data_IF_758249636308
#
_entry.id   IF_758249636308
#
_cell.length_a   1.000
_cell.length_b   1.000
_cell.length_c   1.000
_cell.angle_alpha   90.00
_cell.angle_beta   90.00
_cell.angle_gamma   90.00
#
_symmetry.space_group_name_H-M   'P 1'
#
loop_
_entity.id
_entity.type
_entity.pdbx_description
1 polymer ?
#
# COMPACT_ATOMS: atom_id res chain seq x y z
N UNK A 1 11.82 -12.86 -12.05
CA UNK A 1 11.07 -12.96 -10.93
C UNK A 1 10.05 -12.00 -11.84
N UNK A 2 8.88 -12.44 -12.28
CA UNK A 2 7.72 -12.51 -12.82
C UNK A 2 6.74 -10.96 -12.10
N UNK A 3 6.04 -10.10 -11.96
CA UNK A 3 5.18 -9.75 -10.91
C UNK A 3 4.23 -8.57 -11.52
N UNK A 4 3.12 -8.15 -10.79
CA UNK A 4 2.03 -7.66 -11.62
C UNK A 4 2.27 -6.14 -10.60
N UNK A 5 2.52 -4.93 -10.97
CA UNK A 5 1.74 -3.58 -10.22
C UNK A 5 0.76 -3.56 -10.59
N UNK A 6 -0.26 -3.13 -9.83
CA UNK A 6 -1.95 -2.69 -9.78
C UNK A 6 -1.92 -1.20 -8.94
N UNK A 7 -2.88 -0.20 -9.81
CA UNK A 7 -3.61 0.85 -8.71
C UNK A 7 -5.32 -0.10 -8.26
N UNK A 8 -5.67 -1.12 -9.57
CA UNK A 8 -6.92 -1.33 -9.67
C UNK A 8 -7.10 -2.71 -9.03
N UNK A 9 -7.58 -2.89 -7.93
CA UNK A 9 -8.18 -4.51 -7.15
C UNK A 9 -8.26 -5.52 -8.43
N UNK A 10 -9.25 -5.27 -9.07
CA UNK A 10 -9.75 -6.22 -9.84
C UNK A 10 -9.28 -6.97 -10.85
N UNK A 11 -7.60 -6.47 -11.25
CA UNK A 11 -6.54 -6.67 -11.69
C UNK A 11 -6.02 -7.75 -11.34
N UNK A 12 -5.59 -8.05 -10.20
CA UNK A 12 -5.90 -9.15 -8.97
C UNK A 12 -6.33 -10.26 -9.37
N UNK A 13 -7.79 -10.03 -9.01
CA UNK A 13 -9.02 -11.13 -9.84
C UNK A 13 -8.70 -11.56 -10.84
N UNK A 14 -8.48 -10.69 -12.26
CA UNK A 14 -8.22 -11.01 -13.37
C UNK A 14 -6.91 -12.18 -13.46
N UNK A 15 -5.93 -11.37 -12.76
CA UNK A 15 -4.74 -12.36 -13.06
C UNK A 15 -4.74 -13.57 -12.24
N UNK A 16 -5.15 -13.90 -10.99
CA UNK A 16 -5.63 -15.33 -10.46
C UNK A 16 -6.84 -15.66 -11.41
N UNK A 17 -7.59 -15.19 -11.82
CA UNK A 17 -8.61 -15.89 -12.69
C UNK A 17 -8.62 -16.78 -14.11
N UNK A 18 -7.14 -16.14 -14.68
CA UNK A 18 -6.68 -16.33 -15.63
C UNK A 18 -5.10 -17.47 -15.55
N UNK A 19 -5.29 -17.71 -14.37
CA UNK A 19 -3.66 -18.42 -14.24
C UNK A 19 -2.54 -17.70 -14.58
N UNK A 20 -2.25 -16.39 -14.27
CA UNK A 20 -1.43 -15.42 -14.81
C UNK A 20 -0.12 -16.58 -13.87
N UNK A 21 1.34 -16.69 -14.62
CA UNK A 21 2.54 -16.91 -13.92
C UNK A 21 3.14 -15.91 -13.20
N UNK A 22 2.80 -15.58 -12.04
CA UNK A 22 3.66 -14.26 -11.28
C UNK A 22 3.99 -14.62 -9.94
N UNK A 23 5.20 -14.01 -9.59
CA UNK A 23 5.74 -14.13 -8.14
C UNK A 23 5.27 -13.80 -7.07
N UNK A 24 4.87 -12.58 -7.17
CA UNK A 24 4.17 -11.30 -6.18
C UNK A 24 3.25 -10.54 -7.06
N UNK A 25 2.17 -9.33 -6.32
CA UNK A 25 2.23 -8.34 -6.55
C UNK A 25 2.34 -7.12 -5.85
N UNK A 26 2.53 -5.65 -6.54
CA UNK A 26 2.52 -4.92 -6.25
C UNK A 26 1.69 -4.28 -5.74
N UNK A 27 1.14 -3.69 -4.72
CA UNK A 27 -0.78 -3.31 -4.35
C UNK A 27 -0.56 -1.92 -4.13
N UNK A 28 -1.11 -1.18 -5.39
CA UNK A 28 -1.26 0.61 -4.56
C UNK A 28 -2.64 0.36 -3.69
N UNK A 29 -2.33 1.24 -2.23
CA UNK A 29 -3.72 1.21 -1.90
C UNK A 29 -4.72 2.22 -2.19
N UNK A 30 -4.27 3.17 -3.74
CA UNK A 30 -5.26 3.95 -4.31
C UNK A 30 -4.84 3.80 -5.77
N UNK A 31 -6.46 4.03 -6.41
CA UNK A 31 -7.02 3.59 -8.01
C UNK A 31 -6.62 4.82 -8.78
N UNK A 32 -4.76 4.98 -8.95
CA UNK A 32 -4.45 6.18 -9.96
C UNK A 32 -4.89 6.22 -11.13
N UNK A 33 -5.69 5.10 -11.66
CA UNK A 33 -5.56 4.42 -13.11
C UNK A 33 -7.03 5.66 -13.51
N UNK A 34 -7.72 6.64 -12.33
CA UNK A 34 -8.94 7.03 -12.58
C UNK A 34 -8.66 8.62 -13.68
N UNK A 35 -9.18 9.30 -14.18
CA UNK A 35 -8.71 10.39 -14.43
C UNK A 35 -8.71 11.49 -13.65
N UNK A 36 -7.59 12.24 -13.71
CA UNK A 36 -6.89 13.24 -12.92
C UNK A 36 -8.45 14.80 -12.93
N UNK A 37 -8.12 15.06 -11.22
CA UNK A 37 -9.14 15.61 -11.08
C UNK A 37 -8.55 17.74 -11.31
N UNK A 38 -9.25 18.46 -12.17
CA UNK A 38 -8.36 19.54 -11.79
C UNK A 38 -6.65 19.23 -11.81
N UNK A 39 -6.30 18.19 -13.02
CA UNK A 39 -4.74 18.48 -13.36
C UNK A 39 -4.34 17.70 -11.84
N UNK A 40 -5.05 16.85 -10.90
CA UNK A 40 -4.32 16.49 -9.81
C UNK A 40 -4.59 14.46 -10.09
N UNK A 41 -3.39 13.96 -9.43
CA UNK A 41 -4.36 12.78 -9.21
C UNK A 41 -5.09 12.52 -7.94
N UNK A 42 -6.29 11.91 -8.19
CA UNK A 42 -7.19 11.55 -7.21
C UNK A 42 -7.44 10.93 -6.40
N UNK A 43 -6.92 10.95 -5.07
CA UNK A 43 -7.14 9.61 -4.09
C UNK A 43 -8.04 9.63 -3.42
N UNK A 44 -9.09 8.95 -3.61
CA UNK A 44 -10.08 8.10 -3.17
C UNK A 44 -10.16 7.00 -1.48
N UNK A 45 -9.99 7.85 -0.54
CA UNK A 45 -9.83 6.78 0.71
C UNK A 45 -10.97 5.77 0.30
N UNK A 46 -11.81 5.47 -0.15
CA UNK A 46 -12.88 4.14 -0.48
C UNK A 46 -11.51 3.03 -0.92
N UNK A 47 -10.66 3.59 -1.78
CA UNK A 47 -10.44 2.56 -2.80
C UNK A 47 -9.15 1.99 -1.85
N UNK A 48 -8.55 1.93 -0.55
CA UNK A 48 -7.90 1.49 0.40
C UNK A 48 -8.73 0.50 1.25
N UNK A 49 -9.80 0.52 1.42
CA UNK A 49 -10.41 -0.95 1.92
C UNK A 49 -10.46 -2.00 0.85
N UNK A 50 -10.89 -1.64 0.11
CA UNK A 50 -10.69 -2.75 -1.77
C UNK A 50 -9.99 -3.13 -1.87
N UNK A 51 -8.39 -2.37 -1.96
CA UNK A 51 -7.39 -3.34 -1.90
C UNK A 51 -6.68 -4.10 -0.95
N UNK A 52 -7.01 -3.45 0.19
CA UNK A 52 -6.61 -4.54 1.55
C UNK A 52 -7.37 -5.48 1.50
N UNK A 53 -8.88 -5.95 1.11
CA UNK A 53 -9.49 -6.72 1.24
C UNK A 53 -8.88 -7.63 -0.01
N UNK A 54 -8.40 -7.51 -1.20
CA UNK A 54 -7.68 -8.06 -2.48
C UNK A 54 -6.26 -8.57 -1.29
N UNK A 55 -5.87 -7.57 -0.76
CA UNK A 55 -4.73 -8.55 -0.22
C UNK A 55 -4.68 -9.55 0.66
N UNK A 56 -5.64 -9.29 1.56
CA UNK A 56 -6.43 -10.66 2.43
C UNK A 56 -6.77 -11.58 1.77
N UNK A 57 -7.21 -11.59 0.30
CA UNK A 57 -8.10 -12.85 0.00
C UNK A 57 -6.90 -13.79 -0.88
N UNK A 58 -5.95 -12.95 -1.37
CA UNK A 58 -4.77 -13.36 -2.67
C UNK A 58 -3.86 -14.74 -1.64
N UNK A 59 -3.37 -15.30 -2.37
CA UNK A 59 -2.54 -16.38 -1.57
C UNK A 59 -1.47 -15.79 -2.46
N UNK A 60 -1.12 -15.11 -3.10
CA UNK A 60 -0.06 -14.75 -3.47
C UNK A 60 0.91 -13.13 -2.79
N UNK A 61 2.10 -13.27 -2.66
CA UNK A 61 2.99 -12.22 -1.72
C UNK A 61 2.49 -10.95 -2.10
N UNK A 62 2.20 -9.92 -1.43
CA UNK A 62 1.94 -9.04 -1.45
C UNK A 62 2.99 -8.01 -1.28
N UNK A 63 3.36 -6.57 -2.25
CA UNK A 63 4.18 -5.07 -2.04
C UNK A 63 3.22 -4.62 -1.66
N UNK A 64 2.99 -4.32 -0.40
CA UNK A 64 1.50 -2.66 -0.29
C UNK A 64 2.42 -1.41 -0.30
N UNK A 65 1.89 -0.96 -0.78
CA UNK A 65 2.43 0.30 -1.16
C UNK A 65 1.70 1.95 -1.41
N UNK A 66 1.78 2.93 -1.29
CA UNK A 66 1.22 4.81 -0.80
C UNK A 66 0.60 4.16 0.27
N UNK A 67 0.78 3.85 0.97
CA UNK A 67 0.16 3.86 2.08
C UNK A 67 -0.35 4.86 2.98
N UNK A 68 0.82 6.05 2.27
CA UNK A 68 0.58 7.52 3.14
C UNK A 68 0.08 8.63 2.05
N UNK A 69 -0.80 7.48 1.15
CA UNK A 69 -1.65 8.52 0.06
C UNK A 69 -0.75 10.16 -1.11
N UNK A 70 0.30 9.93 -0.72
CA UNK A 70 1.63 10.74 -1.13
C UNK A 70 1.80 11.78 0.09
N UNK A 71 1.82 11.53 1.13
CA UNK A 71 2.03 13.08 2.79
C UNK A 71 0.58 13.14 2.56
N UNK A 72 -0.77 12.87 2.29
CA UNK A 72 -2.18 13.13 2.62
C UNK A 72 -2.15 12.66 4.18
N UNK A 73 -1.75 11.46 4.30
CA UNK A 73 -1.17 10.89 5.82
C UNK A 73 0.03 10.75 6.74
N UNK A 74 0.61 12.01 6.77
CA UNK A 74 1.67 12.56 7.71
C UNK A 74 1.21 13.46 8.28
N UNK A 75 0.30 14.44 8.41
CA UNK A 75 0.30 15.08 9.06
C UNK A 75 0.87 14.78 10.78
N UNK A 76 0.52 13.98 11.09
CA UNK A 76 1.21 13.97 12.25
C UNK A 76 1.67 12.06 12.48
N UNK A 77 2.44 12.18 13.44
CA UNK A 77 2.59 10.66 13.74
C UNK A 77 1.67 9.81 13.73
N UNK A 78 0.66 10.38 14.73
CA UNK A 78 -0.65 9.21 14.91
C UNK A 78 -1.57 8.64 13.10
N UNK A 79 -1.12 9.71 12.63
CA UNK A 79 -1.70 9.49 10.78
C UNK A 79 -1.08 8.57 10.40
N UNK A 80 0.08 8.56 10.46
CA UNK A 80 1.66 7.64 10.16
C UNK A 80 1.04 6.11 10.89
N UNK A 81 1.30 6.23 11.92
CA UNK A 81 0.71 4.81 13.06
C UNK A 81 -0.62 4.30 12.62
N UNK A 82 -1.19 5.39 12.19
CA UNK A 82 -3.13 4.77 11.73
C UNK A 82 -2.64 3.94 10.34
N UNK A 83 -1.86 4.64 9.80
CA UNK A 83 -1.97 3.66 8.06
C UNK A 83 -1.44 2.76 8.36
N UNK A 84 -0.21 2.93 9.15
CA UNK A 84 0.85 1.35 9.04
C UNK A 84 -0.12 0.57 9.23
N UNK A 85 -0.29 0.78 10.72
CA UNK A 85 -1.69 -0.28 11.38
C UNK A 85 -2.65 -0.73 10.47
N UNK A 86 -3.06 -0.01 9.82
CA UNK A 86 -4.30 -0.44 8.45
C UNK A 86 -3.56 -1.43 7.72
N UNK A 87 -2.48 -1.02 7.04
CA UNK A 87 -1.29 -1.81 6.23
C UNK A 87 -1.24 -3.13 6.84
N UNK A 88 -0.92 -2.61 7.53
CA UNK A 88 -0.41 -4.54 8.34
C UNK A 88 -1.30 -5.02 9.04
N UNK A 89 -2.66 -4.77 9.50
CA UNK A 89 -4.19 -5.56 9.63
C UNK A 89 -4.52 -6.38 8.65
N UNK A 90 -4.05 -5.89 7.10
CA UNK A 90 -4.13 -6.62 6.14
C UNK A 90 -3.02 -7.26 5.84
N UNK A 91 -1.75 -7.00 5.67
CA UNK A 91 -0.98 -7.88 5.17
C UNK A 91 -0.44 -9.33 6.23
N UNK A 92 -0.24 -10.21 4.81
CA UNK A 92 0.02 -11.77 5.24
C UNK A 92 1.28 -11.60 5.71
N UNK A 93 2.20 -13.11 6.68
CA UNK A 93 3.08 -12.96 7.40
C UNK A 93 4.54 -13.00 5.86
N UNK A 94 4.54 -13.39 4.58
CA UNK A 94 5.06 -13.48 3.44
C UNK A 94 4.78 -11.68 3.29
N UNK A 95 3.88 -11.00 3.30
CA UNK A 95 3.70 -9.85 2.45
C UNK A 95 4.78 -8.43 3.13
N UNK A 96 5.33 -7.70 2.59
CA UNK A 96 5.57 -6.64 2.94
C UNK A 96 5.22 -5.09 2.38
N UNK A 97 5.30 -4.34 3.20
CA UNK A 97 4.94 -2.37 2.70
C UNK A 97 6.29 -2.05 2.46
N UNK A 98 5.65 -1.02 1.82
CA UNK A 98 6.95 -0.43 1.01
C UNK A 98 6.54 1.15 1.74
N UNK A 99 7.41 1.74 2.14
CA UNK A 99 7.47 3.19 2.48
C UNK A 99 7.98 4.16 2.16
N UNK A 100 7.53 5.25 1.14
CA UNK A 100 7.59 6.15 0.83
C UNK A 100 7.90 7.12 1.60
N UNK A 101 9.42 7.62 0.83
CA UNK A 101 9.86 8.92 1.65
C UNK A 101 10.66 10.06 0.87
N UNK A 102 11.15 11.20 1.16
CA UNK A 102 11.75 12.42 0.59
C UNK A 102 12.56 12.77 2.12
N UNK A 103 13.90 12.08 2.07
CA UNK A 103 14.67 12.75 3.46
C UNK A 103 15.67 13.40 3.05
N UNK A 104 14.99 15.09 2.47
CA UNK A 104 15.69 16.48 2.59
C UNK A 104 15.76 17.62 3.70
N UNK A 105 14.79 16.74 4.55
CA UNK A 105 14.53 17.67 5.65
C UNK A 105 14.88 16.92 7.06
N UNK A 106 14.46 15.91 6.68
CA UNK A 106 14.46 15.08 8.18
C UNK A 106 14.60 13.79 8.17
N UNK A 107 15.08 12.50 8.87
CA UNK A 107 15.95 11.03 9.23
C UNK A 107 13.88 10.78 8.72
N UNK A 108 13.93 10.35 7.33
CA UNK A 108 12.45 9.87 7.56
C UNK A 108 13.03 8.23 7.32
N UNK A 109 14.17 7.91 6.82
CA UNK A 109 14.33 6.28 7.21
C UNK A 109 14.07 6.15 8.84
N UNK A 110 14.98 6.82 9.47
CA UNK A 110 14.94 6.71 11.33
C UNK A 110 13.17 6.52 11.54
N UNK A 111 12.38 7.70 11.56
CA UNK A 111 11.25 7.83 11.71
C UNK A 111 10.25 6.65 11.19
N UNK A 112 10.21 6.38 9.59
CA UNK A 112 10.00 5.10 9.20
C UNK A 112 10.24 4.00 9.90
N UNK A 113 11.48 3.47 10.53
CA UNK A 113 11.71 2.63 10.89
C UNK A 113 11.34 2.33 12.57
N UNK A 114 11.25 3.75 12.83
CA UNK A 114 11.29 3.96 14.73
C UNK A 114 9.45 2.92 14.86
N UNK A 115 8.59 3.75 13.37
CA UNK A 115 6.92 3.73 13.51
C UNK A 115 6.56 2.71 13.56
N UNK A 116 7.23 2.03 12.28
CA UNK A 116 6.82 0.13 12.11
C UNK A 116 7.42 -0.69 13.24
N UNK A 117 8.32 -0.45 13.88
CA UNK A 117 8.36 -1.35 15.34
C UNK A 117 7.69 -1.32 16.47
N UNK A 118 6.75 0.37 16.62
CA UNK A 118 6.15 1.15 17.71
C UNK A 118 4.67 0.08 17.20
N UNK A 119 4.13 0.35 15.79
CA UNK A 119 3.09 -0.49 15.56
C UNK A 119 3.16 -2.01 15.79
N UNK A 120 4.20 -2.57 15.60
CA UNK A 120 4.16 -4.23 15.42
C UNK A 120 4.59 -4.56 16.97
N UNK A 121 5.05 -3.87 17.68
CA UNK A 121 5.52 -4.21 19.37
C UNK A 121 3.80 -4.29 20.43
N UNK A 122 2.78 -4.06 19.53
CA UNK A 122 1.57 -3.69 20.42
C UNK A 122 0.74 -4.99 19.95
#
# INVERSE_FOLDING_TARGET
TLFRSSHIPEVIDLAESQNWDLDFYMTCLYNLSRPRVAGKEHFDENDRPRMLARVRQTRRQCLIFKIYGATRRCRSEDDMRSALREAFAAAKPNDCVILGMFPKHTDQVAQNARLVREVLST
#
